data_IF_108093535439
#
_entry.id   IF_108093535439
#
_cell.length_a   1.000
_cell.length_b   1.000
_cell.length_c   1.000
_cell.angle_alpha   90.00
_cell.angle_beta   90.00
_cell.angle_gamma   90.00
#
_symmetry.space_group_name_H-M   'P 1'
#
loop_
_entity.id
_entity.type
_entity.pdbx_description
1 polymer ?
#
# COMPACT_ATOMS: atom_id res chain seq x y z
N UNK A 1 -6.22 4.74 -9.93
CA UNK A 1 -5.05 4.05 -10.26
C UNK A 1 -4.44 3.84 -11.64
N UNK A 2 -3.76 3.90 -11.84
CA UNK A 2 -2.18 4.44 -13.18
C UNK A 2 -2.00 3.01 -13.87
N UNK A 3 -1.67 2.09 -12.86
CA UNK A 3 -1.22 0.75 -12.77
C UNK A 3 -1.72 -0.22 -13.54
N UNK A 4 -1.55 -0.87 -14.75
CA UNK A 4 -2.02 -1.73 -15.22
C UNK A 4 -1.69 -3.28 -14.51
N UNK A 5 -1.19 -3.65 -13.40
CA UNK A 5 -0.94 -4.98 -12.26
C UNK A 5 -2.05 -4.27 -11.29
N UNK A 6 -2.25 -2.74 -10.63
CA UNK A 6 -3.31 -2.52 -9.79
C UNK A 6 -4.27 -2.68 -9.99
N UNK A 7 -4.88 -2.49 -11.79
CA UNK A 7 -6.21 -2.57 -12.47
C UNK A 7 -6.67 -3.97 -12.44
N UNK A 8 -5.78 -4.99 -13.27
CA UNK A 8 -5.88 -6.30 -13.17
C UNK A 8 -5.94 -7.13 -11.97
N UNK A 9 -5.08 -6.94 -10.86
CA UNK A 9 -5.32 -7.48 -9.65
C UNK A 9 -6.68 -7.16 -8.74
N UNK A 10 -7.25 -5.37 -9.31
CA UNK A 10 -8.60 -4.99 -8.80
C UNK A 10 -9.28 -6.10 -9.24
N UNK A 11 -9.20 -5.64 -10.53
CA UNK A 11 -10.39 -6.55 -11.55
C UNK A 11 -10.40 -8.04 -10.93
N UNK A 12 -9.55 -8.73 -11.14
CA UNK A 12 -9.79 -10.07 -10.06
C UNK A 12 -10.26 -10.24 -8.93
N UNK A 13 -9.68 -9.52 -8.39
CA UNK A 13 -10.06 -9.47 -6.55
C UNK A 13 -11.69 -9.17 -6.59
N UNK A 14 -11.93 -8.00 -7.99
CA UNK A 14 -13.64 -7.74 -7.44
C UNK A 14 -14.14 -8.81 -8.01
N UNK A 15 -13.79 -10.12 -8.97
CA UNK A 15 -14.44 -10.79 -9.81
C UNK A 15 -14.87 -11.85 -8.30
N UNK A 16 -13.66 -11.82 -7.96
CA UNK A 16 -13.84 -13.39 -6.94
C UNK A 16 -14.59 -12.95 -5.68
N UNK A 17 -14.33 -11.27 -5.25
CA UNK A 17 -15.14 -10.98 -4.21
C UNK A 17 -16.94 -11.63 -4.78
N UNK A 18 -17.18 -11.04 -5.57
CA UNK A 18 -18.79 -11.11 -5.83
C UNK A 18 -19.55 -10.21 -5.56
N UNK A 19 -20.85 -10.36 -4.71
CA UNK A 19 -21.44 -9.31 -3.61
C UNK A 19 -20.50 -9.75 -2.04
N UNK A 20 -19.85 -10.10 -1.89
CA UNK A 20 -18.74 -10.07 -0.43
C UNK A 20 -18.10 -9.13 -0.98
N UNK A 21 -17.84 -8.74 1.03
CA UNK A 21 -16.81 -7.32 1.31
C UNK A 21 -15.47 -7.80 0.90
N UNK A 22 -15.03 -9.21 0.98
CA UNK A 22 -13.82 -9.89 0.50
C UNK A 22 -13.88 -11.28 -0.34
N UNK A 23 -13.12 -11.46 -1.23
CA UNK A 23 -13.05 -13.09 -1.59
C UNK A 23 -12.61 -13.74 -0.79
N UNK A 24 -12.17 -15.14 -0.39
CA UNK A 24 -11.89 -15.91 0.62
C UNK A 24 -10.64 -16.33 -0.28
N UNK A 25 -9.44 -16.14 0.80
CA UNK A 25 -7.82 -16.46 0.03
C UNK A 25 -7.94 -17.73 -0.44
N UNK A 26 -8.88 -18.89 0.05
CA UNK A 26 -8.68 -20.08 -0.66
C UNK A 26 -8.74 -20.26 -2.29
N UNK A 27 -9.87 -19.02 -2.61
CA UNK A 27 -10.34 -18.99 -4.06
C UNK A 27 -9.24 -18.02 -4.91
N UNK A 28 -7.89 -16.93 -4.19
CA UNK A 28 -7.03 -17.03 -4.85
C UNK A 28 -6.42 -17.95 -5.62
N UNK A 29 -6.64 -17.83 -6.90
CA UNK A 29 -5.88 -18.58 -7.87
C UNK A 29 -4.35 -18.32 -8.77
N UNK A 30 -3.01 -17.58 -8.22
CA UNK A 30 -2.46 -17.35 -8.47
C UNK A 30 -1.85 -17.20 -10.26
N UNK A 31 -2.25 -18.48 -11.14
CA UNK A 31 -2.34 -18.50 -12.32
C UNK A 31 -3.19 -17.40 -13.04
N UNK A 32 -4.42 -17.06 -12.24
CA UNK A 32 -5.39 -15.99 -12.92
C UNK A 32 -4.61 -14.65 -13.33
N UNK A 33 -3.66 -14.53 -12.25
CA UNK A 33 -3.10 -13.02 -12.29
C UNK A 33 -1.63 -13.73 -12.88
N UNK A 34 -1.24 -14.23 -13.64
CA UNK A 34 0.22 -14.09 -13.72
C UNK A 34 1.23 -13.24 -14.47
N UNK A 35 0.42 -12.41 -15.06
CA UNK A 35 0.98 -11.49 -15.52
C UNK A 35 1.45 -10.21 -15.17
N UNK A 36 0.44 -10.59 -13.63
CA UNK A 36 0.80 -8.66 -12.70
C UNK A 36 1.44 -10.16 -11.46
N UNK A 37 2.00 -11.06 -11.11
CA UNK A 37 2.20 -11.80 -9.86
C UNK A 37 3.99 -11.10 -9.54
N UNK A 38 4.63 -10.62 -10.85
CA UNK A 38 5.80 -9.70 -10.43
C UNK A 38 6.01 -8.63 -9.65
N UNK A 39 4.53 -7.84 -9.94
CA UNK A 39 4.39 -7.07 -8.53
C UNK A 39 3.59 -7.34 -7.46
N UNK A 40 3.10 -8.43 -7.67
CA UNK A 40 2.08 -8.93 -6.38
C UNK A 40 2.71 -9.21 -4.87
N UNK A 41 2.18 -9.10 -4.06
CA UNK A 41 2.65 -9.68 -2.57
C UNK A 41 1.44 -9.78 -2.02
N UNK A 42 1.49 -10.76 -0.68
CA UNK A 42 0.89 -11.46 -0.03
C UNK A 42 1.57 -10.73 1.77
N UNK A 43 0.25 -10.43 2.75
CA UNK A 43 0.59 -9.79 3.68
C UNK A 43 -0.03 -11.17 4.89
N UNK A 44 0.63 -10.81 6.10
CA UNK A 44 -0.45 -11.36 7.36
C UNK A 44 -0.29 -10.28 7.48
N UNK A 45 -2.28 -10.24 8.20
CA UNK A 45 -2.42 -9.45 9.45
C UNK A 45 -1.47 -9.59 10.98
N UNK A 46 -1.05 -9.09 11.04
CA UNK A 46 0.07 -9.03 12.62
C UNK A 46 0.71 -8.11 12.63
N UNK A 47 0.10 -7.61 13.57
CA UNK A 47 0.38 -5.88 14.18
C UNK A 47 1.48 -5.81 14.64
N UNK A 48 1.57 -6.82 15.94
CA UNK A 48 3.33 -7.13 16.12
C UNK A 48 4.64 -7.18 15.61
N UNK A 49 4.30 -7.86 14.38
CA UNK A 49 5.39 -8.12 13.23
C UNK A 49 5.39 -7.50 12.18
N UNK A 50 4.51 -6.18 12.02
CA UNK A 50 4.41 -5.20 11.17
C UNK A 50 4.33 -5.78 10.05
N UNK A 51 3.18 -6.72 10.03
CA UNK A 51 2.28 -7.13 8.77
C UNK A 51 3.61 -7.88 7.65
N UNK A 52 4.07 -9.16 8.11
CA UNK A 52 4.81 -9.59 7.22
C UNK A 52 4.25 -10.54 6.20
N UNK A 53 5.56 -9.93 5.23
CA UNK A 53 5.25 -10.64 3.41
C UNK A 53 5.20 -12.33 3.70
N UNK A 54 4.42 -12.48 2.82
CA UNK A 54 4.07 -14.44 3.14
C UNK A 54 4.80 -14.81 1.57
N UNK A 55 4.36 -13.53 0.70
CA UNK A 55 4.93 -13.69 -0.48
C UNK A 55 5.28 -12.58 -1.44
N UNK A 56 6.45 -11.90 -2.00
CA UNK A 56 6.75 -11.05 -2.79
C UNK A 56 6.82 -11.46 -4.16
N UNK A 57 6.11 -10.60 -5.06
CA UNK A 57 6.93 -11.30 -6.40
C UNK A 57 7.94 -10.51 -6.85
N UNK A 58 8.76 -10.81 -7.88
CA UNK A 58 9.82 -11.06 -8.05
C UNK A 58 10.29 -9.52 -8.58
N UNK A 59 9.74 -8.52 -9.02
CA UNK A 59 9.90 -7.29 -9.36
C UNK A 59 9.57 -6.59 -7.98
N UNK A 60 8.85 -6.86 -7.14
CA UNK A 60 8.35 -5.91 -5.81
C UNK A 60 10.21 -6.54 -5.08
N UNK A 61 10.54 -8.12 -5.04
CA UNK A 61 12.13 -8.00 -4.00
C UNK A 61 13.12 -7.50 -5.15
N UNK A 62 13.06 -7.28 -6.57
CA UNK A 62 13.79 -6.56 -6.87
C UNK A 62 14.25 -5.03 -7.00
N UNK A 63 13.22 -4.18 -6.30
CA UNK A 63 13.14 -3.03 -6.44
C UNK A 63 14.04 -2.77 -4.74
N UNK A 64 14.18 -3.38 -3.73
CA UNK A 64 14.55 -3.47 -2.29
C UNK A 64 15.82 -5.09 -2.46
N UNK A 65 16.27 -4.83 -3.95
CA UNK A 65 17.68 -5.69 -4.02
C UNK A 65 17.37 -6.87 -2.89
N UNK A 66 16.49 -7.44 -2.50
CA UNK A 66 16.34 -8.56 -1.51
C UNK A 66 15.11 -9.36 -1.77
N UNK A 67 15.14 -10.47 -1.22
CA UNK A 67 13.87 -11.24 -1.05
C UNK A 67 13.14 -10.75 0.36
N UNK A 68 11.95 -10.34 0.07
CA UNK A 68 10.83 -10.00 1.31
C UNK A 68 9.93 -10.57 2.11
N UNK A 69 10.42 -12.04 1.87
CA UNK A 69 10.09 -12.87 2.40
C UNK A 69 10.04 -13.05 3.99
N UNK A 70 8.90 -13.07 4.59
CA UNK A 70 8.49 -12.79 6.54
C UNK A 70 9.22 -11.10 6.37
N UNK A 71 9.79 -10.46 6.01
CA UNK A 71 10.28 -9.07 6.40
C UNK A 71 8.94 -8.65 6.49
N UNK A 72 8.58 -7.53 7.86
CA UNK A 72 8.48 -6.23 8.31
C UNK A 72 7.65 -5.14 7.08
N UNK A 73 6.30 -5.55 6.60
CA UNK A 73 5.70 -4.87 5.35
C UNK A 73 5.88 -3.13 5.80
N UNK A 74 5.90 -2.66 7.38
CA UNK A 74 6.00 -1.43 7.74
C UNK A 74 7.18 -1.17 7.62
N UNK A 75 8.27 -2.00 7.54
CA UNK A 75 9.78 -2.00 7.69
C UNK A 75 11.02 -1.29 6.51
N UNK A 76 9.49 -1.53 5.58
CA UNK A 76 10.11 -0.50 4.22
C UNK A 76 9.75 0.80 3.90
N UNK A 77 8.85 1.24 4.90
CA UNK A 77 8.81 2.73 5.29
C UNK A 77 9.05 3.44 6.24
N UNK A 78 9.51 4.81 5.71
CA UNK A 78 10.20 5.49 6.73
C UNK A 78 9.74 5.70 8.03
N UNK A 79 9.96 6.27 9.41
CA UNK A 79 9.86 6.47 10.31
C UNK A 79 8.25 7.19 10.71
N UNK A 80 8.26 7.91 9.91
CA UNK A 80 6.69 8.96 9.98
C UNK A 80 5.69 8.29 9.09
N UNK A 81 6.08 7.70 8.10
CA UNK A 81 4.59 6.92 7.51
C UNK A 81 4.62 5.27 8.31
N UNK A 82 5.46 5.14 9.00
CA UNK A 82 4.90 3.77 9.87
C UNK A 82 3.54 3.67 10.41
N UNK A 83 3.65 4.66 11.26
CA UNK A 83 2.53 4.98 11.85
C UNK A 83 0.74 4.95 11.74
N UNK A 84 1.21 5.82 9.86
CA UNK A 84 0.14 6.15 9.29
C UNK A 84 -0.37 5.26 8.73
N UNK A 85 0.49 4.56 7.81
CA UNK A 85 0.37 2.99 6.98
C UNK A 85 -0.14 2.07 7.63
N UNK A 86 0.34 1.45 9.34
CA UNK A 86 -0.09 0.89 10.10
C UNK A 86 -1.74 0.63 10.19
N UNK A 87 -2.34 2.11 10.56
CA UNK A 87 -3.38 2.25 10.88
C UNK A 87 -4.36 2.17 9.28
N UNK A 88 -4.18 2.57 8.09
CA UNK A 88 -4.51 2.33 6.99
C UNK A 88 -4.63 1.10 6.54
N UNK A 89 -3.68 -0.17 7.21
CA UNK A 89 -3.67 -1.46 6.92
C UNK A 89 -4.71 -1.72 8.02
N UNK A 90 -5.14 -1.71 9.05
CA UNK A 90 -6.14 -1.99 10.26
C UNK A 90 -7.41 -1.20 9.27
N UNK A 91 -7.82 0.17 8.83
CA UNK A 91 -8.79 -0.03 8.16
C UNK A 91 -9.15 -0.67 7.33
N UNK A 92 -8.51 -1.31 6.06
CA UNK A 92 -8.38 -2.16 4.81
C UNK A 92 -9.05 -3.64 5.73
N UNK A 93 -8.02 -3.81 6.71
CA UNK A 93 -8.92 -5.02 7.03
C UNK A 93 -10.48 -5.04 7.66
N UNK A 94 -10.34 -4.06 9.18
CA UNK A 94 -11.75 -3.87 9.79
C UNK A 94 -12.73 -3.69 8.38
N UNK A 95 -12.80 -2.13 7.40
CA UNK A 95 -13.80 -2.32 6.85
C UNK A 95 -13.63 -2.70 5.40
N UNK A 96 -13.11 -4.39 5.19
CA UNK A 96 -13.15 -4.95 4.03
C UNK A 96 -12.76 -4.33 2.73
N UNK A 97 -11.99 -3.54 2.83
CA UNK A 97 -12.32 -2.45 1.82
C UNK A 97 -10.86 -2.21 0.92
N UNK A 98 -10.54 -2.47 -0.52
CA UNK A 98 -9.24 -1.61 -0.74
C UNK A 98 -9.23 -0.53 -0.72
N UNK A 99 -7.59 -0.35 -1.20
CA UNK A 99 -7.17 0.97 -0.87
C UNK A 99 -6.27 1.39 -2.26
N UNK A 100 -5.70 2.22 -2.75
CA UNK A 100 -4.79 2.79 -3.80
C UNK A 100 -3.65 3.70 -2.64
N UNK A 101 -2.76 3.71 -3.04
CA UNK A 101 -2.10 4.75 -2.40
C UNK A 101 -0.81 5.45 -3.63
N UNK A 102 -0.62 6.31 -3.31
CA UNK A 102 0.74 6.78 -3.70
C UNK A 102 2.01 6.53 -3.19
N UNK A 103 3.32 5.56 -3.26
CA UNK A 103 4.51 5.76 -2.50
C UNK A 103 5.46 6.28 -3.27
N UNK A 104 6.26 7.13 -2.45
CA UNK A 104 7.66 7.35 -3.58
C UNK A 104 8.70 6.82 -2.43
N UNK A 105 9.66 6.31 -2.99
CA UNK A 105 11.06 5.70 -2.32
C UNK A 105 12.11 6.59 -3.36
N UNK A 106 13.49 6.61 -2.73
CA UNK A 106 14.79 7.04 -3.46
C UNK A 106 15.79 5.95 -3.30
N UNK A 107 16.72 5.61 -4.11
CA UNK A 107 17.75 4.75 -3.99
C UNK A 107 18.97 5.84 -3.21
N UNK A 108 20.07 4.58 -2.70
CA UNK A 108 21.15 5.55 -2.08
C UNK A 108 21.54 6.44 -2.64
N UNK A 109 21.61 6.66 -3.84
CA UNK A 109 22.36 7.74 -4.41
C UNK A 109 21.16 8.73 -5.22
N UNK A 110 20.30 9.12 -4.19
CA UNK A 110 18.92 9.85 -4.39
C UNK A 110 18.17 9.99 -5.21
N UNK A 111 18.26 9.05 -6.37
CA UNK A 111 17.25 8.61 -7.56
C UNK A 111 15.82 8.63 -7.46
N UNK A 112 14.91 9.20 -7.53
CA UNK A 112 13.51 9.39 -7.42
C UNK A 112 12.56 8.31 -7.64
N UNK A 113 12.36 7.39 -7.32
CA UNK A 113 11.42 6.44 -7.91
C UNK A 113 9.90 6.37 -7.36
N UNK A 114 8.70 7.14 -8.18
CA UNK A 114 7.19 7.32 -7.60
C UNK A 114 7.20 5.39 -8.04
N UNK A 115 6.07 5.18 -7.29
CA UNK A 115 5.26 3.60 -7.11
C UNK A 115 3.72 4.31 -6.89
N UNK A 116 2.76 3.00 -7.37
CA UNK A 116 1.83 2.87 -7.25
C UNK A 116 1.49 1.68 -5.99
N UNK A 117 0.67 1.83 -4.82
CA UNK A 117 0.92 0.28 -3.83
C UNK A 117 -0.93 0.14 -3.96
N UNK A 118 -1.61 -0.82 -4.27
CA UNK A 118 -2.63 -1.35 -3.87
C UNK A 118 -2.84 -2.24 -2.63
N UNK A 119 -3.76 -2.07 -1.78
CA UNK A 119 -4.03 -3.08 -0.95
C UNK A 119 -5.31 -3.67 -0.88
N UNK A 120 -5.70 -5.02 -0.95
CA UNK A 120 -6.80 -5.72 -1.13
C UNK A 120 -7.07 -6.60 0.39
N UNK A 121 -8.11 -6.67 1.05
CA UNK A 121 -8.15 -7.46 2.11
C UNK A 121 -8.85 -8.98 1.80
N UNK A 122 -8.23 -9.97 2.22
CA UNK A 122 -8.94 -11.33 1.64
C UNK A 122 -9.35 -11.90 3.31
N UNK A 123 -10.64 -12.45 3.08
CA UNK A 123 -11.17 -13.37 4.20
C UNK A 123 -10.91 -14.99 4.15
N UNK A 124 -10.72 -15.18 5.96
CA UNK A 124 -10.28 -15.81 5.69
C UNK A 124 -10.82 -16.86 7.09
N UNK A 125 -12.19 -17.93 6.77
CA UNK A 125 -12.93 -18.33 7.43
C UNK A 125 -13.95 -17.38 8.25
N UNK A 126 -14.01 -16.19 7.22
CA UNK A 126 -14.80 -15.37 7.28
C UNK A 126 -14.43 -13.86 8.33
N UNK A 127 -13.05 -14.23 8.74
CA UNK A 127 -11.95 -12.91 9.28
C UNK A 127 -11.28 -12.43 8.41
N UNK A 128 -11.70 -11.04 7.88
CA UNK A 128 -10.62 -9.95 6.96
C UNK A 128 -9.78 -10.27 7.78
N UNK A 129 -9.41 -10.03 8.84
CA UNK A 129 -7.97 -10.05 9.84
C UNK A 129 -7.07 -11.25 9.84
N UNK A 130 -7.02 -11.83 8.45
CA UNK A 130 -5.82 -13.06 8.10
C UNK A 130 -5.18 -12.46 7.39
N UNK A 131 -5.06 -12.43 5.94
CA UNK A 131 -4.32 -11.59 5.37
C UNK A 131 -4.99 -10.68 4.18
N UNK A 132 -3.61 -10.07 3.47
CA UNK A 132 -3.72 -8.96 2.50
C UNK A 132 -3.12 -9.42 1.42
N UNK A 133 -3.98 -9.53 -0.28
CA UNK A 133 -3.38 -9.35 -1.27
C UNK A 133 -2.88 -7.75 -1.55
N UNK A 134 -1.99 -7.68 -2.37
CA UNK A 134 -1.63 -6.04 -2.45
C UNK A 134 -0.73 -6.44 -4.03
N UNK A 135 0.42 -4.98 -4.39
CA UNK A 135 0.75 -4.45 -5.52
C UNK A 135 1.74 -3.30 -5.22
N UNK A 136 2.86 -3.46 -5.72
CA UNK A 136 3.73 -2.31 -5.58
C UNK A 136 3.95 -2.33 -7.10
N UNK A 137 3.96 -0.84 -7.98
CA UNK A 137 4.69 -0.88 -8.93
C UNK A 137 5.20 0.42 -9.22
N UNK A 138 6.69 0.30 -10.33
CA UNK A 138 7.02 1.51 -10.46
C UNK A 138 6.03 2.71 -11.21
N UNK A 139 6.04 3.97 -11.44
CA UNK A 139 4.74 4.32 -12.20
C UNK A 139 6.11 4.49 -13.75
N UNK A 140 7.05 4.50 -13.58
CA UNK A 140 7.79 4.39 -14.56
C UNK A 140 8.92 3.22 -14.70
N UNK A 141 9.54 3.00 -15.46
CA UNK A 141 10.52 1.76 -15.66
C UNK A 141 11.53 2.55 -14.86
N UNK A 142 12.03 1.70 -13.94
CA UNK A 142 13.63 2.03 -12.70
C UNK A 142 14.67 1.99 -13.62
N UNK A 143 15.44 2.32 -14.36
CA UNK A 143 16.48 2.39 -14.83
C UNK A 143 17.52 1.80 -14.03
N UNK A 144 17.53 2.08 -12.91
CA UNK A 144 18.67 1.58 -11.88
C UNK A 144 18.42 0.51 -11.22
N UNK A 145 17.19 -0.24 -12.12
CA UNK A 145 17.16 -1.71 -11.81
C UNK A 145 18.31 -2.72 -11.59
N UNK A 146 19.09 -3.68 -11.07
CA UNK A 146 20.14 -3.99 -10.72
C UNK A 146 21.14 -3.59 -10.82
N UNK A 147 21.50 -2.51 -10.40
CA UNK A 147 22.51 -1.64 -9.53
C UNK A 147 22.38 -0.93 -8.68
N UNK A 148 21.42 -0.53 -8.39
CA UNK A 148 20.66 0.09 -7.04
C UNK A 148 19.39 -0.59 -6.31
N UNK A 149 18.81 -0.34 -5.57
CA UNK A 149 17.71 -0.49 -4.63
C UNK A 149 17.06 0.78 -3.96
N UNK A 150 15.76 1.34 -3.86
CA UNK A 150 15.16 1.83 -2.87
C UNK A 150 15.70 1.30 -1.19
N UNK A 151 15.77 2.56 -0.54
CA UNK A 151 15.93 2.75 0.93
C UNK A 151 14.17 2.92 1.06
N UNK A 152 13.86 3.70 2.62
CA UNK A 152 12.55 3.97 2.72
C UNK A 152 11.83 4.81 1.78
N UNK A 153 10.00 4.14 2.06
CA UNK A 153 9.44 4.37 1.09
C UNK A 153 8.44 5.84 2.02
N UNK A 154 7.60 6.51 1.12
CA UNK A 154 6.83 7.60 2.06
C UNK A 154 5.73 7.42 1.33
N UNK A 155 4.56 7.70 2.16
CA UNK A 155 3.07 7.34 1.72
C UNK A 155 2.34 8.60 0.81
N UNK A 156 2.37 8.77 0.06
CA UNK A 156 1.50 9.95 -0.75
C UNK A 156 0.39 9.90 -0.59
N UNK A 157 -0.82 10.64 -1.57
CA UNK A 157 -2.03 10.26 -1.41
C UNK A 157 -2.64 8.86 -1.00
N UNK A 158 -4.09 9.02 -0.69
CA UNK A 158 -4.48 7.26 -0.66
C UNK A 158 -5.74 7.99 -0.91
N UNK A 159 -6.38 6.46 -1.77
CA UNK A 159 -8.06 6.74 -1.92
C UNK A 159 -8.40 4.99 -1.63
N UNK A 160 -9.48 4.71 -0.81
CA UNK A 160 -10.83 3.87 -0.94
C UNK A 160 -11.00 3.76 -2.46
N UNK A 161 -11.33 2.20 -2.59
CA UNK A 161 -12.06 1.48 -3.76
C UNK A 161 -13.29 1.17 -3.35
N UNK A 162 -14.28 1.61 -2.24
CA UNK A 162 -15.66 1.42 -1.90
C UNK A 162 -16.10 2.89 -2.16
N UNK A 163 -17.36 3.03 -2.85
CA UNK A 163 -17.85 4.21 -2.93
C UNK A 163 -18.53 4.30 -1.49
N UNK A 164 -18.66 4.21 -0.66
CA UNK A 164 -19.54 4.19 0.75
C UNK A 164 -18.68 4.63 1.60
N UNK A 165 -17.23 4.37 1.15
CA UNK A 165 -16.64 4.32 2.38
C UNK A 165 -15.44 5.88 2.09
N UNK A 166 -15.28 6.67 0.42
CA UNK A 166 -15.02 7.51 0.24
C UNK A 166 -15.64 9.04 1.11
N UNK A 167 -17.02 8.44 1.85
CA UNK A 167 -17.75 9.61 2.31
C UNK A 167 -16.77 9.75 4.09
N UNK A 168 -16.60 8.71 4.32
CA UNK A 168 -15.95 8.37 6.08
C UNK A 168 -14.43 8.64 5.86
N UNK A 169 -13.46 8.42 5.24
CA UNK A 169 -12.43 8.28 4.85
C UNK A 169 -11.59 9.79 5.16
N UNK A 170 -12.56 10.25 4.47
CA UNK A 170 -12.75 12.11 4.14
C UNK A 170 -12.41 13.04 5.68
N UNK A 171 -13.30 12.25 6.66
CA UNK A 171 -14.13 12.60 7.85
C UNK A 171 -12.77 12.19 8.84
N UNK A 172 -12.26 11.00 8.88
CA UNK A 172 -11.25 10.36 9.74
C UNK A 172 -10.02 10.77 9.77
N UNK A 173 -9.18 11.08 8.63
CA UNK A 173 -8.29 11.38 7.87
C UNK A 173 -8.52 13.17 8.25
N UNK A 174 -9.38 14.05 7.95
CA UNK A 174 -9.15 15.34 8.66
C UNK A 174 -9.06 15.48 10.10
N UNK A 175 -10.07 14.50 10.78
CA UNK A 175 -9.78 14.91 12.39
C UNK A 175 -8.27 14.35 13.00
N UNK A 176 -7.20 13.09 11.96
CA UNK A 176 -5.95 12.87 12.47
C UNK A 176 -4.93 13.90 12.13
N UNK A 177 -5.78 15.43 11.16
CA UNK A 177 -4.70 16.35 10.75
C UNK A 177 -4.92 17.66 11.51
N UNK A 178 -5.00 17.66 12.87
CA UNK A 178 -4.79 18.70 13.52
C UNK A 178 -3.27 19.46 13.63
N UNK A 179 -2.53 19.69 13.14
CA UNK A 179 -1.47 20.53 13.18
C UNK A 179 -1.80 21.68 13.19
N UNK A 180 -1.64 22.28 14.04
CA UNK A 180 -1.73 23.58 14.88
C UNK A 180 -0.91 24.67 13.87
N UNK A 181 -1.84 25.21 13.12
CA UNK A 181 -0.80 26.31 11.83
C UNK A 181 -0.69 27.36 12.09
N UNK A 182 0.41 27.71 13.47
CA UNK A 182 0.82 28.95 13.87
C UNK A 182 0.84 30.12 12.96
N UNK A 183 0.13 30.91 12.95
CA UNK A 183 0.38 32.10 11.77
C UNK A 183 0.81 33.24 12.76
N UNK A 184 2.43 33.00 12.81
CA UNK A 184 3.28 33.94 12.80
C UNK A 184 2.66 35.11 12.05
N UNK A 185 2.42 36.43 12.36
CA UNK A 185 2.35 37.91 11.68
C UNK A 185 3.68 38.44 11.51
N UNK A 186 4.33 39.11 10.86
CA UNK A 186 5.45 39.88 11.05
C UNK A 186 4.53 41.00 10.91
N UNK A 187 4.81 42.00 12.09
CA UNK A 187 4.89 43.25 12.13
C UNK A 187 5.63 44.27 10.81
N UNK A 188 5.15 44.58 9.72
CA UNK A 188 6.15 44.81 8.82
C UNK A 188 6.29 46.23 9.11
N UNK A 189 7.07 46.87 9.84
CA UNK A 189 7.02 48.59 10.16
C UNK A 189 7.31 49.49 9.07
N UNK A 190 6.65 51.03 9.79
CA UNK A 190 6.71 52.06 8.73
C UNK A 190 7.68 51.96 7.70
N UNK A 191 7.09 53.16 6.65
CA UNK A 191 7.78 54.32 6.28
C UNK A 191 6.30 55.06 6.16
#
# INVERSE_FOLDING_TARGET
MKQASSRELFGYWTARRGTRAAPERGEIEPGAIRRVLGDVFVLEFDRRTGHPFRLAGTRVCALFGRELKNESFLDLWDEETRAPLAQLVAVVADEATGVVAAAKGRTGEGLPQDLELILLPLAHRGSTHARMIGALSPLAAPFWLGTSQLGALTLGTVRHLDPALETLGSARLAAGASRRAIFTVHEGGRA
#
